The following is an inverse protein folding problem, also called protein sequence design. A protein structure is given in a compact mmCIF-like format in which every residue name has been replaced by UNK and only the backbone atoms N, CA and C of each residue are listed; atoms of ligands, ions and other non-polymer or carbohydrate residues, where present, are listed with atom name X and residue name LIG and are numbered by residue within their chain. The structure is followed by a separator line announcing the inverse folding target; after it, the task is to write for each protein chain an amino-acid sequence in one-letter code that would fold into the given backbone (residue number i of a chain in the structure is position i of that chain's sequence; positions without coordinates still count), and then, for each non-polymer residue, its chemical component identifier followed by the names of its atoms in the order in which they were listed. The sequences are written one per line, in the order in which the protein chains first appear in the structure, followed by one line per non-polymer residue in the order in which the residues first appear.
data_IF_497292906232
#
_entry.id   IF_497292906232
#
_cell.length_a   1.000
_cell.length_b   1.000
_cell.length_c   1.000
_cell.angle_alpha   90.00
_cell.angle_beta   90.00
_cell.angle_gamma   90.00
#
_symmetry.space_group_name_H-M   'P 1'
#
loop_
_entity.id
_entity.type
_entity.pdbx_description
1 polymer ?
#
# COMPACT_ATOMS: atom_id res chain seq x y z
N UNK A 1 -15.70 -1.35 -11.99
CA UNK A 1 -14.87 -0.34 -10.54
C UNK A 1 -13.91 -0.35 -10.90
N UNK A 2 -13.35 1.04 -10.72
CA UNK A 2 -11.40 0.55 -10.97
C UNK A 2 -10.83 0.53 -9.57
N UNK A 3 -9.71 -0.63 -9.84
CA UNK A 3 -9.29 -0.67 -8.83
C UNK A 3 -7.89 -0.66 -9.42
N UNK A 4 -6.88 0.38 -8.08
CA UNK A 4 -5.47 0.27 -8.62
C UNK A 4 -4.31 -0.36 -7.24
N UNK A 5 -3.48 -0.91 -7.63
CA UNK A 5 -2.64 -1.34 -6.27
C UNK A 5 -1.40 -1.39 -6.53
N UNK A 6 -0.76 -0.85 -5.68
CA UNK A 6 0.82 -0.91 -5.24
C UNK A 6 0.95 -1.87 -4.59
N UNK A 7 2.11 -2.90 -4.90
CA UNK A 7 1.61 -4.01 -4.05
C UNK A 7 3.58 -4.77 -4.40
N UNK A 8 3.97 -4.92 -2.85
CA UNK A 8 5.04 -6.23 -2.84
C UNK A 8 4.94 -6.78 -3.89
N UNK A 9 6.20 -7.28 -4.53
CA UNK A 9 6.13 -8.58 -5.83
C UNK A 9 5.86 -9.81 -4.55
N UNK A 10 6.37 -9.76 -3.24
CA UNK A 10 6.49 -10.88 -2.49
C UNK A 10 6.00 -10.34 -0.91
N UNK A 11 5.59 -11.62 -0.57
CA UNK A 11 5.10 -11.12 0.99
C UNK A 11 5.16 -12.39 2.06
N UNK A 12 5.73 -12.28 3.11
CA UNK A 12 5.74 -13.20 4.13
C UNK A 12 4.46 -13.75 5.46
N UNK A 13 3.88 -14.75 5.11
CA UNK A 13 2.98 -15.00 5.61
C UNK A 13 2.69 -16.39 6.61
N UNK A 14 2.92 -16.52 7.93
CA UNK A 14 2.96 -17.41 8.40
C UNK A 14 3.97 -18.59 7.79
N UNK A 15 5.25 -17.67 8.33
CA UNK A 15 7.05 -18.65 7.91
C UNK A 15 6.42 -18.66 5.75
N UNK A 16 5.73 -18.51 5.38
CA UNK A 16 5.61 -18.67 3.65
C UNK A 16 5.68 -17.53 2.97
N UNK A 17 6.63 -17.56 1.95
CA UNK A 17 7.00 -16.58 0.83
C UNK A 17 5.57 -16.70 -0.44
N UNK A 18 4.92 -15.79 -0.32
CA UNK A 18 3.70 -15.84 -1.27
C UNK A 18 4.39 -14.48 -2.42
N UNK A 19 4.12 -15.12 -3.73
CA UNK A 19 4.28 -14.49 -4.73
C UNK A 19 2.94 -13.75 -5.12
N UNK A 20 2.91 -12.56 -5.41
CA UNK A 20 1.48 -11.89 -5.72
C UNK A 20 1.12 -12.14 -6.70
N UNK A 21 1.96 -12.22 -7.73
CA UNK A 21 1.66 -12.05 -9.59
C UNK A 21 0.44 -13.72 -9.79
N UNK A 22 0.58 -14.52 -8.86
CA UNK A 22 -0.39 -15.82 -9.22
C UNK A 22 -1.32 -15.66 -8.39
N UNK A 23 -1.56 -14.38 -7.57
CA UNK A 23 -2.92 -14.65 -6.99
C UNK A 23 -3.80 -13.74 -7.59
N UNK A 24 -3.40 -12.52 -8.41
CA UNK A 24 -4.10 -11.78 -9.36
C UNK A 24 -4.34 -11.62 -10.67
N UNK A 25 -3.67 -12.69 -11.08
CA UNK A 25 -4.04 -13.26 -12.58
C UNK A 25 -5.30 -13.58 -12.96
N UNK A 26 -6.33 -12.96 -13.80
CA UNK A 26 -7.42 -12.90 -14.32
C UNK A 26 -8.33 -12.09 -13.46
N UNK A 27 -7.68 -11.17 -12.61
CA UNK A 27 -8.77 -10.33 -12.76
C UNK A 27 -8.52 -8.72 -12.91
N UNK A 28 -9.60 -7.74 -13.02
CA UNK A 28 -9.69 -6.67 -13.88
C UNK A 28 -8.98 -5.47 -13.17
N UNK A 29 -7.76 -5.90 -12.37
CA UNK A 29 -7.02 -4.87 -11.35
C UNK A 29 -5.58 -4.37 -11.93
N UNK A 30 -5.66 -3.01 -11.81
CA UNK A 30 -4.35 -2.33 -12.02
C UNK A 30 -3.26 -2.88 -11.50
N UNK A 31 -2.16 -3.32 -11.81
CA UNK A 31 -1.21 -3.30 -10.21
C UNK A 31 0.10 -3.10 -11.01
N UNK A 32 0.71 -2.38 -9.81
CA UNK A 32 2.43 -2.07 -9.82
C UNK A 32 3.21 -2.44 -8.48
N UNK A 33 3.65 -3.50 -9.01
CA UNK A 33 4.89 -3.70 -8.26
C UNK A 33 6.03 -2.79 -7.48
N UNK A 34 5.87 -2.77 -6.35
CA UNK A 34 7.40 -1.67 -5.67
C UNK A 34 7.72 -2.61 -4.22
N UNK A 35 8.74 -2.14 -3.61
CA UNK A 35 9.16 -2.46 -2.32
C UNK A 35 8.41 -1.14 -2.00
N UNK A 36 7.71 -1.78 -0.67
CA UNK A 36 6.58 -0.52 -0.06
C UNK A 36 7.15 -0.82 1.41
N UNK A 37 6.75 0.69 1.62
CA UNK A 37 7.33 0.40 3.57
C UNK A 37 6.48 -0.22 4.44
N UNK A 38 6.26 -0.48 5.37
CA UNK A 38 5.44 -1.59 6.16
C UNK A 38 4.13 -0.78 7.13
N UNK A 39 3.49 0.33 6.00
CA UNK A 39 2.21 0.67 6.30
C UNK A 39 1.07 0.46 5.11
N UNK A 40 0.01 0.20 5.36
CA UNK A 40 -0.95 0.11 4.68
C UNK A 40 -2.14 0.90 4.19
N UNK A 41 -2.39 1.15 3.00
CA UNK A 41 -2.91 2.53 2.48
C UNK A 41 -4.51 2.08 1.99
N UNK A 42 -5.48 2.40 2.31
CA UNK A 42 -6.40 2.06 1.17
C UNK A 42 -7.50 3.28 1.43
N UNK A 43 -7.42 4.00 0.32
CA UNK A 43 -8.33 5.06 -0.27
C UNK A 43 -9.58 4.28 -1.29
N UNK A 44 -10.80 4.77 -0.72
CA UNK A 44 -12.16 4.26 -1.25
C UNK A 44 -12.70 5.59 -2.21
N UNK A 45 -13.04 5.79 -3.41
CA UNK A 45 -13.90 6.65 -3.93
C UNK A 45 -13.70 8.02 -3.40
N UNK A 46 -12.02 8.63 -2.99
CA UNK A 46 -11.66 9.75 -2.93
C UNK A 46 -12.29 10.35 -1.72
N UNK A 47 -12.80 9.39 -0.74
CA UNK A 47 -13.39 10.01 0.42
C UNK A 47 -13.54 9.40 1.87
N UNK A 48 -13.05 8.26 1.22
CA UNK A 48 -12.52 7.42 3.17
C UNK A 48 -11.19 6.93 2.67
N UNK A 49 -10.32 6.88 3.85
CA UNK A 49 -8.99 6.12 4.18
C UNK A 49 -8.92 5.06 4.71
N UNK A 50 -8.32 4.19 4.99
CA UNK A 50 -7.95 3.32 6.16
C UNK A 50 -6.52 3.51 5.75
N UNK A 51 -5.51 3.62 6.92
CA UNK A 51 -4.03 4.01 6.93
C UNK A 51 -3.66 2.98 7.93
N UNK A 52 -2.87 1.87 8.27
CA UNK A 52 -2.44 0.89 9.23
C UNK A 52 -1.06 0.82 9.24
N UNK A 53 -0.62 1.40 10.03
CA UNK A 53 0.81 0.98 10.48
C UNK A 53 1.00 -0.62 11.34
N UNK A 54 2.14 -0.80 11.21
CA UNK A 54 2.36 -1.81 12.24
C UNK A 54 3.93 -1.31 12.39
N UNK A 55 4.42 -1.83 13.89
CA UNK A 55 5.72 -1.92 14.29
C UNK A 55 6.38 -3.25 13.83
N UNK A 56 7.95 -2.60 13.87
CA UNK A 56 8.70 -3.79 13.38
C UNK A 56 9.85 -3.24 13.95
N UNK A 57 10.54 -4.09 14.57
CA UNK A 57 12.32 -4.18 15.40
C UNK A 57 13.37 -3.78 14.17
N UNK A 58 14.05 -3.48 14.75
CA UNK A 58 15.29 -3.56 14.37
C UNK A 58 15.80 -4.21 12.88
N UNK A 59 15.47 -5.63 12.90
CA UNK A 59 15.66 -6.79 11.94
C UNK A 59 14.36 -6.70 11.11
N UNK A 60 13.36 -5.90 11.12
CA UNK A 60 12.35 -6.07 10.02
C UNK A 60 11.34 -7.09 10.55
N UNK A 61 11.86 -7.50 11.41
CA UNK A 61 10.33 -8.48 12.26
C UNK A 61 9.02 -7.86 12.62
N UNK A 62 8.08 -7.91 12.52
CA UNK A 62 6.65 -7.32 12.26
C UNK A 62 5.91 -7.71 13.94
N UNK A 63 5.86 -6.92 14.31
CA UNK A 63 4.99 -7.33 15.60
C UNK A 63 3.47 -6.81 15.57
N UNK A 64 2.60 -7.97 14.60
CA UNK A 64 0.64 -8.10 14.40
C UNK A 64 0.42 -7.26 15.46
N UNK A 65 0.48 -7.48 16.55
CA UNK A 65 -0.03 -7.50 17.49
C UNK A 65 -0.25 -5.91 18.29
N UNK A 66 0.74 -5.21 17.46
CA UNK A 66 1.18 -3.34 17.23
C UNK A 66 0.21 -2.68 16.16
N UNK A 67 -0.60 -3.55 15.46
CA UNK A 67 -1.28 -2.62 14.60
C UNK A 67 -2.13 -1.28 14.85
N UNK A 68 -1.99 -0.90 14.30
CA UNK A 68 -2.62 0.60 14.88
C UNK A 68 -3.60 1.10 13.17
N UNK A 69 -4.78 1.23 13.34
CA UNK A 69 -5.54 1.77 12.41
C UNK A 69 -6.00 2.77 12.26
N UNK A 70 -5.85 4.15 11.48
CA UNK A 70 -6.55 5.46 10.99
C UNK A 70 -7.35 5.51 10.00
N UNK A 71 -8.71 5.55 10.38
CA UNK A 71 -10.04 5.25 9.60
C UNK A 71 -10.35 7.02 9.16
N UNK A 72 -10.25 7.34 8.29
CA UNK A 72 -10.33 9.03 7.98
C UNK A 72 -11.32 9.01 7.35
N UNK A 73 -12.15 10.37 7.13
CA UNK A 73 -13.00 11.30 6.64
C UNK A 73 -12.68 12.77 5.97
N UNK A 74 -11.52 13.09 6.44
CA UNK A 74 -11.27 14.72 6.08
C UNK A 74 -10.71 14.21 4.92
N UNK A 75 -10.92 15.26 4.23
CA UNK A 75 -10.67 15.30 2.92
C UNK A 75 -9.61 15.72 2.43
N UNK A 76 -8.79 17.22 3.27
CA UNK A 76 -7.71 17.65 3.62
C UNK A 76 -5.94 15.89 3.59
N UNK A 77 -6.45 15.65 4.10
CA UNK A 77 -5.77 14.41 4.50
C UNK A 77 -6.14 13.32 3.49
N UNK A 78 -6.80 13.35 3.14
CA UNK A 78 -7.47 11.80 1.80
C UNK A 78 -6.36 12.53 0.73
N UNK A 79 -6.71 13.61 0.60
CA UNK A 79 -6.66 14.21 -0.92
C UNK A 79 -4.54 14.30 -0.92
N UNK A 80 -4.18 14.46 0.39
CA UNK A 80 -2.26 14.25 0.37
C UNK A 80 -1.80 13.19 0.30
N UNK A 81 -3.11 11.95 0.44
CA UNK A 81 -2.67 10.51 0.76
C UNK A 81 -2.76 10.15 -0.99
N UNK A 82 -4.10 10.30 -1.64
CA UNK A 82 -4.20 10.15 -2.88
C UNK A 82 -2.72 11.10 -3.99
N UNK A 83 -2.27 12.05 -3.80
CA UNK A 83 -1.19 12.30 -4.00
C UNK A 83 0.04 11.70 -4.04
N UNK A 84 0.08 11.34 -2.98
CA UNK A 84 1.40 10.29 -2.47
C UNK A 84 1.20 8.68 -3.72
N UNK A 85 -0.10 8.23 -3.34
CA UNK A 85 -0.09 6.85 -3.99
C UNK A 85 0.36 7.39 -5.55
N UNK A 86 -0.42 8.57 -6.33
CA UNK A 86 -0.48 9.01 -8.18
C UNK A 86 0.80 9.24 -8.13
N UNK A 87 1.47 9.72 -7.19
CA UNK A 87 2.82 9.96 -7.23
C UNK A 87 3.93 8.70 -7.64
N UNK A 88 3.73 7.60 -6.65
CA UNK A 88 4.11 5.94 -6.76
C UNK A 88 3.73 5.35 -7.38
N UNK A 89 2.28 5.92 -8.36
CA UNK A 89 1.81 5.55 -9.28
C UNK A 89 2.45 5.87 -10.77
N UNK A 90 2.66 6.67 -11.08
CA UNK A 90 2.81 7.43 -12.26
C UNK A 90 4.64 7.31 -12.46
N UNK A 91 5.14 7.38 -11.95
CA UNK A 91 6.39 7.57 -12.06
C UNK A 91 7.32 8.05 -13.56
N UNK A 92 6.68 9.30 -13.45
CA UNK A 92 7.82 10.22 -14.11
C UNK A 92 8.33 11.16 -12.57
N UNK A 93 9.71 9.92 -12.21
CA UNK A 93 10.17 10.74 -11.19
C UNK A 93 11.15 11.53 -11.15
N UNK A 94 10.49 12.91 -10.53
CA UNK A 94 11.71 13.90 -10.19
C UNK A 94 12.84 13.48 -10.10
N UNK A 95 13.58 12.91 -11.21
CA UNK A 95 14.60 12.94 -11.32
C UNK A 95 15.77 14.79 -11.32
N UNK A 96 15.32 15.13 -10.16
CA UNK A 96 16.44 16.52 -9.95
C UNK A 96 17.99 16.45 -10.72
N UNK A 97 18.09 16.49 -11.69
CA UNK A 97 19.34 16.51 -12.12
C UNK A 97 20.88 16.88 -11.01
#
# INVERSE_FOLDING_TARGET
MIVKLIISPQSKIDNNIINIDDKFKGNDFFIKQKVLPMAKLIIRDGKKMLLVFVDSDKLGNVDVDSSIGLWNHYSTIINHYIDAFNMNWDQKGLRKK
#
